data_IF_871760184469
#
_entry.id   IF_871760184469
#
_cell.length_a   1.000
_cell.length_b   1.000
_cell.length_c   1.000
_cell.angle_alpha   90.00
_cell.angle_beta   90.00
_cell.angle_gamma   90.00
#
_symmetry.space_group_name_H-M   'P 1'
#
loop_
_entity.id
_entity.type
_entity.pdbx_description
1 polymer ?
#
# COMPACT_ATOMS: atom_id res chain seq x y z
N UNK A 1 3.53 23.55 11.45
CA UNK A 1 2.35 24.49 10.72
C UNK A 1 1.67 25.40 10.97
N UNK A 2 2.53 26.21 10.93
CA UNK A 2 1.29 27.86 11.00
C UNK A 2 0.00 27.37 10.48
N UNK A 3 -0.09 27.17 9.21
CA UNK A 3 -1.17 26.70 8.72
C UNK A 3 -2.31 26.21 8.96
N UNK A 4 -1.53 24.83 10.03
CA UNK A 4 -2.19 23.89 10.20
C UNK A 4 -3.12 24.16 11.80
N UNK A 5 -1.96 25.49 12.68
CA UNK A 5 -2.79 26.06 13.60
C UNK A 5 -4.00 26.52 13.55
N UNK A 6 -3.71 27.53 12.34
CA UNK A 6 -5.07 28.26 11.99
C UNK A 6 -6.24 27.66 11.86
N UNK A 7 -5.81 26.68 10.96
CA UNK A 7 -7.25 25.69 10.96
C UNK A 7 -8.04 25.24 12.15
N UNK A 8 -7.02 25.03 12.98
CA UNK A 8 -7.40 24.29 14.38
C UNK A 8 -8.79 24.89 15.42
N UNK A 9 -8.50 26.28 15.27
CA UNK A 9 -9.34 27.35 15.86
C UNK A 9 -10.85 27.42 15.75
N UNK A 10 -10.96 26.43 15.01
CA UNK A 10 -12.65 26.35 14.75
C UNK A 10 -13.51 26.41 16.07
N UNK A 11 -14.88 27.49 16.08
CA UNK A 11 -15.24 27.48 17.23
C UNK A 11 -16.89 26.58 17.74
N UNK A 12 -17.04 25.85 16.61
CA UNK A 12 -18.59 24.99 16.92
C UNK A 12 -18.24 23.60 17.24
N UNK A 13 -18.07 23.45 18.19
CA UNK A 13 -18.40 21.73 19.21
C UNK A 13 -18.92 20.59 18.36
N UNK A 14 -19.87 21.28 17.15
CA UNK A 14 -20.92 19.93 16.66
C UNK A 14 -19.91 19.63 16.02
N UNK A 15 -18.66 19.99 14.67
CA UNK A 15 -17.89 19.61 13.56
C UNK A 15 -16.19 19.45 14.26
N UNK A 16 -15.56 18.31 14.28
CA UNK A 16 -14.02 18.11 14.46
C UNK A 16 -13.54 18.33 13.02
N UNK A 17 -12.06 19.32 13.25
CA UNK A 17 -11.73 19.54 12.13
C UNK A 17 -10.12 18.88 12.39
N UNK A 18 -9.70 18.09 11.42
CA UNK A 18 -8.46 17.51 11.08
C UNK A 18 -7.69 18.45 10.33
N UNK A 19 -6.85 19.14 10.33
CA UNK A 19 -5.63 19.88 9.02
C UNK A 19 -4.85 18.82 8.92
N UNK A 20 -3.96 18.84 8.24
CA UNK A 20 -2.57 18.54 8.32
C UNK A 20 -2.26 18.71 6.44
N UNK A 21 -0.68 19.06 6.29
CA UNK A 21 0.12 19.34 4.83
C UNK A 21 0.95 18.90 4.85
N UNK A 22 1.41 18.45 3.80
CA UNK A 22 2.34 18.16 3.33
C UNK A 22 3.28 19.38 1.79
N UNK A 23 4.18 19.94 2.56
CA UNK A 23 4.96 20.69 1.32
C UNK A 23 3.86 21.12 1.51
N UNK A 24 3.31 21.37 0.56
CA UNK A 24 2.55 22.45 -0.39
C UNK A 24 1.21 22.06 -0.44
N UNK A 25 0.94 20.59 -0.51
CA UNK A 25 -0.76 19.97 -0.43
C UNK A 25 -1.32 20.03 0.83
N UNK A 26 -2.06 21.01 1.25
CA UNK A 26 -2.90 21.58 2.66
C UNK A 26 -4.38 20.44 2.67
N UNK A 27 -4.54 19.37 3.57
CA UNK A 27 -5.69 19.12 3.37
C UNK A 27 -6.55 19.67 4.78
N UNK A 28 -7.53 19.64 4.39
CA UNK A 28 -8.75 19.70 5.79
C UNK A 28 -10.16 18.53 5.54
N UNK A 29 -10.33 17.49 7.10
CA UNK A 29 -11.27 16.94 6.89
C UNK A 29 -12.02 17.45 8.04
N UNK A 30 -13.05 17.47 7.66
CA UNK A 30 -14.13 18.27 8.67
C UNK A 30 -15.28 16.54 9.12
N UNK A 31 -15.31 16.38 10.28
CA UNK A 31 -16.21 15.58 10.53
C UNK A 31 -17.46 15.77 11.42
N UNK A 32 -18.44 15.41 10.90
CA UNK A 32 -19.83 15.40 11.54
C UNK A 32 -20.88 14.39 10.92
N UNK A 33 -22.04 14.77 11.79
CA UNK A 33 -23.17 13.95 11.16
C UNK A 33 -24.37 14.91 10.15
N UNK A 34 -23.43 16.12 10.12
CA UNK A 34 -24.34 16.75 8.81
C UNK A 34 -23.21 17.49 7.21
N UNK A 35 -23.32 17.02 6.07
CA UNK A 35 -22.41 17.82 5.21
C UNK A 35 -22.93 19.13 4.92
N UNK A 36 -23.85 19.39 5.88
CA UNK A 36 -23.97 21.25 5.83
C UNK A 36 -23.59 21.88 6.26
N UNK A 37 -23.03 20.79 7.51
CA UNK A 37 -22.25 21.37 9.09
C UNK A 37 -20.81 21.21 8.20
N UNK A 38 -20.07 20.56 7.85
CA UNK A 38 -19.04 19.96 7.25
C UNK A 38 -18.51 21.21 6.22
N UNK A 39 -19.21 21.77 4.94
CA UNK A 39 -19.21 22.64 4.07
C UNK A 39 -19.33 24.13 4.74
N UNK A 40 -20.06 24.05 5.81
CA UNK A 40 -19.75 25.96 6.67
C UNK A 40 -18.19 25.74 7.36
N UNK A 41 -18.21 24.44 7.78
CA UNK A 41 -16.82 24.33 8.67
C UNK A 41 -15.47 24.88 7.94
N UNK A 42 -15.57 24.05 6.56
CA UNK A 42 -14.96 23.65 5.67
C UNK A 42 -14.47 24.93 5.04
N UNK A 43 -15.40 26.08 4.68
CA UNK A 43 -15.51 27.26 4.21
C UNK A 43 -15.19 28.45 5.48
N UNK A 44 -15.30 28.16 6.32
CA UNK A 44 -14.77 28.85 7.88
C UNK A 44 -13.17 28.82 8.11
N UNK A 45 -13.11 27.67 8.33
CA UNK A 45 -11.72 27.38 7.93
C UNK A 45 -10.55 28.02 6.66
N UNK A 46 -11.25 27.90 5.65
CA UNK A 46 -10.50 28.20 4.19
C UNK A 46 -10.39 29.74 4.76
N UNK A 47 -11.79 30.57 4.93
CA UNK A 47 -11.62 32.46 4.64
C UNK A 47 -9.98 32.60 5.53
N UNK A 48 -10.44 31.80 6.99
CA UNK A 48 -8.90 32.25 7.92
C UNK A 48 -7.69 31.80 7.14
N UNK A 49 -7.62 30.67 6.34
CA UNK A 49 -6.05 30.15 5.73
C UNK A 49 -5.77 31.23 4.84
N UNK A 50 -7.19 31.49 4.21
CA UNK A 50 -6.64 32.89 3.33
C UNK A 50 -5.75 34.09 3.47
N UNK A 51 -6.86 34.74 5.53
CA UNK A 51 -5.97 35.83 5.93
C UNK A 51 -5.17 35.18 6.26
N UNK A 52 -4.46 34.31 6.78
CA UNK A 52 -2.86 33.83 6.89
C UNK A 52 -2.00 33.75 5.82
N UNK A 53 -2.48 33.73 4.38
CA UNK A 53 -1.78 33.54 3.63
C UNK A 53 -1.27 34.32 2.91
N UNK A 54 -2.19 35.48 2.98
CA UNK A 54 -2.17 37.39 2.08
C UNK A 54 -1.66 37.69 3.43
N UNK A 55 -1.33 37.50 4.58
CA UNK A 55 -0.40 38.10 5.46
C UNK A 55 1.22 37.37 5.53
N UNK A 56 1.09 36.24 4.91
CA UNK A 56 2.64 35.48 4.61
C UNK A 56 3.17 35.74 3.03
N UNK A 57 2.51 36.32 2.26
CA UNK A 57 2.38 36.53 0.85
C UNK A 57 2.06 34.77 -0.24
N UNK A 58 1.78 34.25 0.59
CA UNK A 58 0.90 33.20 -0.38
C UNK A 58 0.07 33.03 -1.02
N UNK A 59 -0.05 32.17 -2.29
CA UNK A 59 -1.78 32.62 -2.81
C UNK A 59 -1.41 30.87 -3.04
N UNK A 60 -3.29 30.94 -2.59
CA UNK A 60 -3.36 29.26 -3.10
C UNK A 60 -4.21 29.55 -4.82
N UNK A 61 -3.76 28.13 -5.44
CA UNK A 61 -4.65 28.44 -6.73
C UNK A 61 -6.31 27.24 -6.47
N UNK A 62 -7.39 28.25 -6.69
CA UNK A 62 -8.41 27.83 -6.30
C UNK A 62 -8.86 26.79 -7.26
N UNK A 63 -7.99 26.39 -8.82
CA UNK A 63 -8.72 25.52 -9.97
C UNK A 63 -7.49 24.31 -9.22
N UNK A 64 -6.84 24.35 -8.19
CA UNK A 64 -6.94 23.15 -7.41
C UNK A 64 -7.27 22.31 -6.46
N UNK A 65 -8.47 23.19 -6.12
CA UNK A 65 -9.44 22.66 -5.24
C UNK A 65 -10.05 21.49 -5.40
N UNK A 66 -10.36 20.56 -4.22
CA UNK A 66 -10.59 19.08 -4.83
C UNK A 66 -11.82 18.90 -3.29
N UNK A 67 -12.65 18.49 -3.98
CA UNK A 67 -13.66 18.43 -2.69
C UNK A 67 -13.86 17.00 -2.60
N UNK A 68 -14.74 16.19 -1.77
CA UNK A 68 -14.66 14.88 -1.72
C UNK A 68 -15.69 14.63 -0.44
N UNK A 69 -16.67 13.70 -0.48
CA UNK A 69 -17.30 13.56 1.03
C UNK A 69 -17.33 11.96 0.97
N UNK A 70 -17.17 11.72 2.57
CA UNK A 70 -17.30 10.36 2.63
C UNK A 70 -18.35 10.20 3.84
N UNK A 71 -19.34 9.13 3.68
CA UNK A 71 -20.08 8.31 4.44
C UNK A 71 -19.00 7.04 5.77
N UNK A 72 -20.42 6.95 6.23
CA UNK A 72 -20.12 5.57 6.99
C UNK A 72 -20.01 3.94 6.35
N UNK A 73 -19.70 3.10 6.20
CA UNK A 73 -19.98 2.39 5.61
C UNK A 73 -20.88 1.59 6.38
N UNK A 74 -21.79 0.42 4.73
CA UNK A 74 -23.17 0.26 5.35
C UNK A 74 -24.33 0.90 5.74
N UNK A 75 -24.18 2.50 4.87
CA UNK A 75 -25.17 3.24 4.93
C UNK A 75 -25.52 3.43 3.61
N UNK A 76 -26.88 3.20 3.04
CA UNK A 76 -27.17 3.37 1.29
C UNK A 76 -27.90 4.90 0.93
N UNK A 77 -26.77 5.57 1.70
CA UNK A 77 -26.70 7.06 1.18
C UNK A 77 -26.53 7.43 -0.16
N UNK A 78 -26.98 8.48 -0.87
CA UNK A 78 -26.96 8.90 -2.12
C UNK A 78 -26.50 10.08 -2.20
N UNK A 79 -24.65 9.81 -2.66
CA UNK A 79 -23.66 11.07 -2.21
C UNK A 79 -24.28 12.41 -2.14
N UNK A 80 -23.94 12.78 -1.54
CA UNK A 80 -24.30 14.23 -1.04
C UNK A 80 -23.68 15.56 -2.26
N UNK A 81 -23.91 15.98 -2.91
CA UNK A 81 -23.96 17.25 -4.03
C UNK A 81 -23.49 18.85 -3.19
N UNK A 82 -23.63 18.72 -1.87
CA UNK A 82 -23.43 19.89 -1.54
C UNK A 82 -22.05 20.47 -1.33
N UNK A 83 -21.45 21.72 -2.04
CA UNK A 83 -20.19 22.26 -1.91
C UNK A 83 -20.02 23.55 -0.88
N UNK A 84 -18.75 23.73 -0.14
CA UNK A 84 -18.03 24.60 0.72
C UNK A 84 -18.49 26.08 -0.70
N UNK A 85 -19.26 26.86 0.27
CA UNK A 85 -19.42 28.44 -0.63
C UNK A 85 -17.71 28.76 -0.81
N UNK A 86 -16.69 28.61 -1.63
CA UNK A 86 -15.46 28.77 -1.54
C UNK A 86 -15.33 28.82 -2.86
N UNK A 87 -14.75 30.38 -2.93
CA UNK A 87 -14.09 30.77 -4.55
C UNK A 87 -13.12 29.77 -5.07
N UNK A 88 -13.72 29.75 -6.60
CA UNK A 88 -13.31 28.62 -7.86
C UNK A 88 -13.85 27.18 -7.21
N UNK A 89 -14.81 26.71 -6.31
CA UNK A 89 -15.39 25.70 -6.21
C UNK A 89 -16.72 25.85 -6.32
N UNK A 90 -17.21 26.85 -7.01
CA UNK A 90 -18.54 27.01 -7.54
C UNK A 90 -19.08 26.43 -9.11
N UNK A 91 -19.81 25.82 -9.77
CA UNK A 91 -20.18 24.96 -10.35
C UNK A 91 -19.36 23.64 -10.42
N UNK A 92 -18.69 23.12 -9.65
CA UNK A 92 -17.96 22.40 -8.95
C UNK A 92 -18.62 21.17 -8.37
N UNK A 93 -18.99 20.00 -9.09
CA UNK A 93 -19.68 18.58 -7.74
C UNK A 93 -18.52 18.10 -6.90
N UNK A 94 -18.57 17.45 -6.00
CA UNK A 94 -17.85 16.80 -5.33
C UNK A 94 -17.10 15.49 -6.27
N UNK A 95 -16.25 15.33 -5.72
CA UNK A 95 -15.21 14.14 -6.73
C UNK A 95 -15.78 13.34 -6.14
N UNK A 96 -15.61 11.94 -6.88
CA UNK A 96 -15.64 10.72 -6.52
C UNK A 96 -14.48 9.53 -6.67
N UNK A 97 -13.75 10.43 -7.02
CA UNK A 97 -12.21 10.06 -6.07
C UNK A 97 -10.61 11.31 -6.60
N UNK A 98 -9.75 11.34 -5.58
CA UNK A 98 -8.93 12.04 -5.09
C UNK A 98 -7.73 11.37 -4.79
N UNK A 99 -6.67 12.12 -5.81
CA UNK A 99 -5.70 11.26 -5.63
C UNK A 99 -4.53 12.25 -4.21
N UNK A 100 -4.49 11.75 -3.24
CA UNK A 100 -3.70 12.87 -1.91
C UNK A 100 -2.24 11.28 -1.79
N UNK A 101 -0.92 12.58 -2.10
CA UNK A 101 0.19 11.99 -2.05
C UNK A 101 1.13 10.78 -2.40
N UNK A 102 -0.10 10.27 -3.98
CA UNK A 102 0.27 9.69 -4.63
C UNK A 102 -0.76 8.22 -4.69
N UNK A 103 -1.82 8.27 -3.44
CA UNK A 103 -2.71 7.36 -3.53
C UNK A 103 -3.80 7.82 -4.01
N UNK A 104 -4.60 7.12 -4.49
CA UNK A 104 -5.77 7.31 -5.33
C UNK A 104 -7.08 6.87 -3.98
N UNK A 105 -7.36 7.58 -4.04
CA UNK A 105 -8.69 7.53 -2.68
C UNK A 105 -9.79 7.57 -3.34
N UNK A 106 -11.53 6.58 -3.40
CA UNK A 106 -12.26 6.82 -3.64
C UNK A 106 -13.31 6.78 -2.73
N UNK A 107 -14.31 7.44 -3.35
CA UNK A 107 -15.42 7.73 -2.14
C UNK A 107 -16.13 6.81 -1.68
N UNK A 108 -15.55 5.83 -2.42
CA UNK A 108 -16.46 4.31 -1.68
C UNK A 108 -15.60 4.22 -0.28
N UNK A 109 -16.86 4.13 0.48
CA UNK A 109 -16.83 3.86 2.20
C UNK A 109 -16.13 2.56 2.35
N UNK A 110 -16.20 1.52 1.65
CA UNK A 110 -15.43 0.61 1.42
C UNK A 110 -14.34 0.25 1.16
N UNK A 111 -13.56 1.75 0.97
CA UNK A 111 -12.18 2.03 -0.27
C UNK A 111 -12.10 0.69 -0.71
N UNK A 112 -12.54 -0.14 -1.61
CA UNK A 112 -12.01 -1.24 -2.79
C UNK A 112 -11.21 -0.70 -3.05
N UNK A 113 -10.07 0.09 -3.52
CA UNK A 113 -8.99 0.23 -4.23
C UNK A 113 -9.10 0.05 -5.73
N UNK A 114 -9.48 -0.05 -6.21
CA UNK A 114 -10.11 -0.86 -7.38
C UNK A 114 -9.62 0.26 -8.36
N UNK A 115 -9.88 0.70 -8.68
CA UNK A 115 -9.23 2.74 -9.47
C UNK A 115 -7.57 2.52 -9.31
N UNK A 116 -7.56 2.93 -7.67
CA UNK A 116 -5.97 3.42 -7.12
C UNK A 116 -5.16 1.81 -7.91
N UNK A 117 -5.57 0.50 -8.04
CA UNK A 117 -5.11 -0.61 -8.35
C UNK A 117 -4.87 -0.94 -9.82
N UNK A 118 -5.87 -0.12 -10.61
CA UNK A 118 -5.66 -0.35 -11.80
C UNK A 118 -4.92 1.21 -12.66
N UNK A 119 -4.78 2.25 -11.92
CA UNK A 119 -4.08 3.23 -12.11
C UNK A 119 -2.08 2.68 -12.14
N UNK A 120 -2.10 1.56 -11.01
CA UNK A 120 -0.79 1.52 -10.36
C UNK A 120 -0.35 0.14 -11.25
N UNK A 121 -1.46 -0.31 -11.80
CA UNK A 121 -1.79 -1.54 -13.49
C UNK A 121 -0.76 -0.82 -14.40
N UNK A 122 -1.39 0.41 -14.60
CA UNK A 122 -0.82 1.09 -15.90
C UNK A 122 0.38 1.75 -15.75
N UNK A 123 0.19 2.44 -14.83
CA UNK A 123 2.40 2.86 -14.55
C UNK A 123 3.13 1.65 -14.17
N UNK A 124 2.56 0.55 -13.84
CA UNK A 124 3.49 -0.63 -13.48
C UNK A 124 3.59 -1.52 -15.31
N UNK A 125 2.27 -1.34 -16.21
CA UNK A 125 2.45 -1.71 -17.81
C UNK A 125 3.24 -0.69 -18.25
N UNK A 126 3.04 0.66 -18.47
CA UNK A 126 4.15 1.31 -18.98
C UNK A 126 5.50 1.47 -18.93
N UNK A 127 6.18 1.03 -17.35
CA UNK A 127 7.31 0.27 -17.07
C UNK A 127 7.67 -0.45 -18.11
N UNK A 128 7.10 -1.89 -17.60
CA UNK A 128 7.26 -3.16 -18.41
C UNK A 128 6.97 -3.20 -19.73
N UNK A 129 6.40 -2.09 -20.37
CA UNK A 129 6.63 -1.82 -21.54
C UNK A 129 7.87 -1.10 -22.33
N UNK A 130 7.93 -0.57 -21.79
CA UNK A 130 9.87 0.69 -21.85
C UNK A 130 10.79 -0.57 -21.33
N UNK A 131 10.48 -1.64 -20.66
CA UNK A 131 11.47 -2.92 -20.15
C UNK A 131 11.52 -3.49 -21.72
N UNK A 132 10.38 -3.95 -21.77
CA UNK A 132 9.96 -5.05 -23.34
C UNK A 132 10.96 -4.43 -24.42
N UNK A 133 10.88 -3.13 -24.76
CA UNK A 133 11.70 -2.20 -25.90
C UNK A 133 12.92 -2.73 -25.84
N UNK A 134 13.71 -2.95 -24.83
CA UNK A 134 14.91 -2.81 -24.27
C UNK A 134 15.52 -4.64 -24.24
N UNK A 135 14.34 -5.43 -24.24
CA UNK A 135 14.29 -6.80 -24.23
C UNK A 135 14.01 -7.72 -25.63
N UNK A 136 14.67 -7.61 -26.61
CA UNK A 136 14.41 -8.32 -28.27
C UNK A 136 15.08 -9.50 -27.52
N UNK A 137 14.00 -10.91 -28.12
CA UNK A 137 14.75 -11.89 -28.90
C UNK A 137 15.85 -12.69 -29.21
N UNK A 138 16.37 -11.58 -29.72
CA UNK A 138 17.75 -11.67 -30.10
C UNK A 138 18.99 -11.23 -29.50
N UNK A 139 18.55 -10.26 -28.72
CA UNK A 139 19.70 -9.44 -28.03
C UNK A 139 19.05 -9.11 -26.90
N UNK A 140 19.54 -8.58 -25.75
CA UNK A 140 18.67 -8.00 -24.41
C UNK A 140 19.78 -8.73 -23.38
N UNK A 141 19.25 -8.02 -21.96
CA UNK A 141 19.66 -8.31 -20.54
C UNK A 141 19.65 -9.87 -20.08
N UNK A 142 20.45 -9.73 -19.58
CA UNK A 142 20.15 -11.22 -18.59
C UNK A 142 18.99 -10.90 -17.66
N UNK A 143 18.72 -12.63 -17.37
CA UNK A 143 17.18 -12.58 -16.50
C UNK A 143 17.25 -12.32 -15.49
N UNK A 144 18.71 -12.36 -14.50
CA UNK A 144 19.03 -11.64 -13.64
C UNK A 144 19.07 -10.37 -13.38
N UNK A 145 19.46 -9.46 -14.34
CA UNK A 145 19.31 -7.98 -15.02
C UNK A 145 18.35 -7.34 -14.86
N UNK A 146 17.38 -8.24 -15.75
CA UNK A 146 16.01 -7.76 -15.63
C UNK A 146 15.03 -8.12 -14.76
N UNK A 147 15.47 -9.30 -13.99
CA UNK A 147 14.38 -9.52 -12.61
C UNK A 147 14.75 -8.09 -11.46
N UNK A 148 16.75 -7.49 -12.02
CA UNK A 148 16.80 -6.69 -11.03
C UNK A 148 15.67 -4.74 -11.64
N UNK A 149 15.95 -5.24 -12.50
CA UNK A 149 15.22 -4.20 -13.02
C UNK A 149 14.14 -3.72 -12.78
N UNK A 150 13.09 -4.85 -12.77
CA UNK A 150 11.51 -5.08 -12.37
C UNK A 150 11.89 -4.44 -10.64
N UNK A 151 12.39 -5.34 -10.12
CA UNK A 151 12.70 -5.28 -8.02
C UNK A 151 12.78 -3.66 -8.35
N UNK A 152 14.02 -3.09 -9.10
CA UNK A 152 13.95 -1.88 -8.58
C UNK A 152 13.15 -0.68 -9.44
N UNK A 153 12.44 -1.33 -10.30
CA UNK A 153 11.09 0.23 -11.30
C UNK A 153 9.95 -0.28 -11.19
N UNK A 154 9.26 -1.35 -11.08
CA UNK A 154 8.00 -2.10 -10.97
C UNK A 154 7.43 -2.27 -9.59
N UNK A 155 8.50 -2.49 -8.73
CA UNK A 155 8.02 -3.19 -7.62
C UNK A 155 7.66 -1.70 -6.19
N UNK A 156 8.43 -0.77 -6.73
CA UNK A 156 8.41 0.26 -5.88
C UNK A 156 6.95 1.15 -5.95
N UNK A 157 6.59 0.95 -7.60
CA UNK A 157 5.14 1.43 -8.06
C UNK A 157 4.32 0.90 -7.21
N UNK A 158 4.52 -0.45 -7.44
CA UNK A 158 3.37 -1.37 -6.51
C UNK A 158 3.09 -1.21 -5.21
N UNK A 159 4.23 -1.11 -4.28
CA UNK A 159 4.63 -0.72 -2.89
C UNK A 159 4.57 0.74 -2.66
N UNK A 160 3.81 1.62 -3.27
CA UNK A 160 4.16 2.96 -3.22
C UNK A 160 2.37 3.12 -2.40
N UNK A 161 2.71 4.14 -1.16
CA UNK A 161 1.47 3.95 0.22
C UNK A 161 1.20 3.20 0.23
N UNK A 162 1.90 1.80 0.37
CA UNK A 162 0.64 0.03 0.65
C UNK A 162 0.36 0.53 2.04
N UNK A 163 1.29 0.93 3.13
CA UNK A 163 1.19 1.20 4.50
C UNK A 163 -0.42 1.57 5.03
N UNK A 164 -0.76 2.37 3.89
CA UNK A 164 -1.97 3.09 4.38
C UNK A 164 -3.07 2.34 3.35
N UNK A 165 -3.12 1.62 2.25
CA UNK A 165 -4.30 1.21 1.58
C UNK A 165 -4.33 -0.33 1.50
N UNK A 166 -3.11 -1.15 1.79
CA UNK A 166 -3.23 -2.78 1.93
C UNK A 166 -2.91 -2.62 3.34
N UNK A 167 -4.60 -3.27 3.16
CA UNK A 167 -5.89 -3.87 4.59
C UNK A 167 -5.44 -5.38 4.17
N UNK A 168 -4.85 -6.35 4.77
CA UNK A 168 -4.94 -7.45 4.25
C UNK A 168 -4.46 -8.84 5.71
N UNK A 169 -5.07 -9.34 5.76
CA UNK A 169 -5.21 -10.38 6.76
C UNK A 169 -6.13 -11.70 7.03
N UNK A 170 -6.23 -12.21 7.78
CA UNK A 170 -6.70 -13.37 8.32
C UNK A 170 -8.28 -12.16 8.46
N UNK A 171 -9.07 -12.90 7.55
CA UNK A 171 -10.84 -12.52 7.61
C UNK A 171 -11.69 -12.25 9.21
N UNK A 172 -10.79 -13.41 10.29
CA UNK A 172 -11.84 -13.50 11.34
C UNK A 172 -11.04 -12.25 12.12
N UNK A 173 -9.84 -11.63 11.52
CA UNK A 173 -8.99 -10.30 12.90
C UNK A 173 -9.51 -9.11 12.26
N UNK A 174 -9.34 -8.91 10.71
CA UNK A 174 -8.67 -8.24 10.05
C UNK A 174 -10.63 -7.87 9.20
N UNK A 175 -11.29 -7.17 9.34
CA UNK A 175 -13.12 -6.38 9.24
C UNK A 175 -12.09 -5.16 7.61
N UNK A 176 -12.81 -4.96 6.89
CA UNK A 176 -12.77 -3.98 5.99
C UNK A 176 -11.10 -4.43 4.73
N UNK A 177 -11.16 -5.68 4.36
CA UNK A 177 -10.09 -5.57 3.76
C UNK A 177 -9.94 -5.36 1.97
N UNK A 178 -9.03 -5.40 1.76
CA UNK A 178 -9.10 -5.46 0.30
C UNK A 178 -9.54 -6.10 -0.75
N UNK A 179 -10.48 -5.84 -1.06
CA UNK A 179 -11.60 -6.92 -1.71
C UNK A 179 -10.74 -8.25 -2.46
N UNK A 180 -10.96 -9.65 -2.32
CA UNK A 180 -10.48 -10.53 -3.44
C UNK A 180 -10.01 -10.30 -5.03
N UNK A 181 -11.13 -9.33 -5.13
CA UNK A 181 -10.74 -9.50 -7.13
C UNK A 181 -9.29 -8.36 -7.19
N UNK A 182 -9.26 -7.29 -6.46
CA UNK A 182 -7.99 -6.41 -6.11
C UNK A 182 -6.72 -7.05 -6.00
N UNK A 183 -6.70 -7.92 -5.06
CA UNK A 183 -5.83 -8.47 -4.60
C UNK A 183 -5.24 -10.20 -5.93
N UNK A 184 -6.03 -10.43 -6.35
CA UNK A 184 -6.38 -11.11 -7.71
C UNK A 184 -5.54 -10.08 -8.73
N UNK A 185 -6.11 -9.26 -9.06
CA UNK A 185 -5.71 -7.94 -9.79
C UNK A 185 -3.91 -8.09 -9.74
N UNK A 186 -3.45 -7.91 -8.38
CA UNK A 186 -2.37 -7.68 -8.28
C UNK A 186 -1.50 -8.69 -8.55
N UNK A 187 -1.94 -9.99 -7.99
CA UNK A 187 -1.11 -10.94 -8.19
C UNK A 187 -0.95 -11.09 -9.82
N UNK A 188 -1.48 -11.12 -10.80
CA UNK A 188 -2.08 -10.90 -11.93
C UNK A 188 -1.18 -10.42 -12.71
N UNK A 189 -0.88 -8.58 -12.68
CA UNK A 189 0.21 -7.79 -12.99
C UNK A 189 1.24 -8.25 -12.85
N UNK A 190 1.83 -8.91 -11.72
CA UNK A 190 3.06 -9.73 -11.13
C UNK A 190 3.52 -10.76 -12.07
N UNK A 191 2.42 -11.64 -11.76
CA UNK A 191 2.50 -12.78 -12.97
C UNK A 191 2.95 -12.50 -14.42
N UNK A 192 1.96 -11.21 -15.20
CA UNK A 192 2.33 -10.85 -16.56
C UNK A 192 4.25 -10.55 -16.47
N UNK A 193 4.07 -9.69 -15.40
CA UNK A 193 5.65 -8.97 -15.35
C UNK A 193 6.87 -10.15 -15.33
N UNK A 194 6.61 -10.88 -14.49
CA UNK A 194 7.43 -12.04 -14.25
C UNK A 194 7.82 -12.90 -15.28
N UNK A 195 6.51 -13.36 -16.28
CA UNK A 195 6.95 -14.08 -17.33
C UNK A 195 7.26 -13.36 -18.31
N UNK A 196 7.44 -11.93 -18.69
CA UNK A 196 8.26 -11.40 -19.66
C UNK A 196 9.81 -11.21 -18.93
N UNK A 197 9.70 -10.92 -17.87
CA UNK A 197 11.07 -11.05 -17.47
C UNK A 197 12.19 -12.30 -17.52
N UNK A 198 11.02 -13.44 -17.07
CA UNK A 198 12.19 -14.62 -17.46
C UNK A 198 12.04 -15.63 -18.58
N UNK A 199 10.71 -14.94 -19.36
CA UNK A 199 10.43 -15.88 -20.78
C UNK A 199 9.75 -16.73 -20.47
N UNK A 200 9.39 -16.95 -19.83
CA UNK A 200 8.09 -18.09 -19.40
C UNK A 200 6.99 -18.27 -19.81
N UNK A 201 6.78 -19.41 -20.54
CA UNK A 201 5.40 -19.86 -20.92
C UNK A 201 3.81 -18.88 -20.28
N UNK A 202 3.42 -18.57 -21.44
CA UNK A 202 2.13 -17.38 -20.64
C UNK A 202 1.19 -18.49 -19.93
N UNK A 203 1.58 -19.87 -20.46
CA UNK A 203 0.65 -21.06 -19.23
C UNK A 203 1.11 -21.20 -17.73
N UNK A 204 2.78 -21.07 -17.84
CA UNK A 204 3.08 -21.25 -16.73
C UNK A 204 2.99 -21.11 -15.35
N UNK A 205 2.58 -21.72 -14.01
CA UNK A 205 1.93 -21.19 -13.02
C UNK A 205 2.62 -20.29 -12.23
N UNK A 206 2.16 -19.00 -12.05
CA UNK A 206 2.39 -18.08 -11.35
C UNK A 206 3.50 -18.60 -9.94
N UNK A 207 3.16 -19.16 -9.20
CA UNK A 207 4.23 -19.62 -7.91
C UNK A 207 5.33 -20.35 -8.69
N UNK A 208 5.26 -20.72 -9.83
CA UNK A 208 6.37 -21.54 -10.50
C UNK A 208 7.31 -20.49 -10.79
N UNK A 209 6.96 -19.42 -11.66
CA UNK A 209 7.71 -18.45 -11.96
C UNK A 209 8.18 -17.28 -11.20
N UNK A 210 7.80 -17.32 -9.76
CA UNK A 210 8.09 -17.22 -8.34
C UNK A 210 9.23 -17.04 -8.17
N UNK A 211 8.81 -18.60 -7.98
CA UNK A 211 10.09 -19.52 -7.29
C UNK A 211 11.40 -19.91 -8.62
N UNK A 212 11.06 -19.69 -9.61
CA UNK A 212 12.32 -19.98 -10.68
C UNK A 212 13.07 -17.99 -10.44
N UNK A 213 12.23 -17.38 -10.69
CA UNK A 213 13.05 -15.95 -10.46
C UNK A 213 13.22 -15.77 -9.10
N UNK A 214 13.05 -16.41 -8.06
CA UNK A 214 13.52 -16.10 -6.89
C UNK A 214 12.81 -14.70 -6.25
N UNK A 215 11.85 -14.23 -6.54
CA UNK A 215 10.88 -13.11 -6.20
C UNK A 215 9.82 -13.77 -5.09
N UNK A 216 9.23 -13.02 -4.30
CA UNK A 216 8.43 -13.51 -3.09
C UNK A 216 7.11 -13.03 -3.84
N UNK A 217 5.97 -13.15 -3.92
CA UNK A 217 4.51 -13.12 -4.13
C UNK A 217 4.26 -11.66 -3.83
N UNK A 218 3.57 -11.07 -4.28
CA UNK A 218 3.17 -9.67 -4.60
C UNK A 218 2.41 -9.20 -3.09
N UNK A 219 1.41 -10.36 -2.75
CA UNK A 219 0.50 -10.32 -1.07
C UNK A 219 1.78 -10.22 -0.10
N UNK A 220 3.08 -11.22 -0.37
CA UNK A 220 3.46 -11.43 0.53
C UNK A 220 4.53 -9.89 0.66
N UNK A 221 5.54 -9.49 -0.57
CA UNK A 221 5.96 -8.18 -0.73
C UNK A 221 5.13 -7.09 0.28
N UNK A 222 3.63 -7.28 0.00
CA UNK A 222 3.15 -5.44 0.34
C UNK A 222 3.04 -5.91 1.79
N UNK A 223 2.75 -6.67 2.47
CA UNK A 223 2.06 -7.35 3.67
C UNK A 223 3.64 -6.84 4.42
N UNK A 224 4.89 -7.41 3.88
CA UNK A 224 5.56 -7.16 4.12
C UNK A 224 5.95 -5.83 4.45
N UNK A 225 6.03 -4.94 3.40
CA UNK A 225 6.42 -3.37 3.01
C UNK A 225 5.74 -2.47 4.10
N UNK A 226 4.12 -2.65 4.19
CA UNK A 226 3.03 -2.16 4.74
C UNK A 226 3.15 -2.69 6.43
N UNK A 227 3.68 -3.95 7.18
CA UNK A 227 4.26 -3.69 8.27
C UNK A 227 5.50 -3.09 8.67
N UNK A 228 6.24 -2.62 7.79
CA UNK A 228 7.56 -2.44 7.85
C UNK A 228 7.17 -0.60 7.98
N UNK A 229 6.49 -0.34 7.12
CA UNK A 229 6.10 1.13 7.10
C UNK A 229 5.10 1.09 8.10
N UNK A 230 4.34 0.93 8.97
CA UNK A 230 3.47 0.69 10.01
C UNK A 230 4.54 0.70 11.32
N UNK A 231 5.47 -0.29 11.46
CA UNK A 231 6.28 -0.54 13.08
C UNK A 231 7.06 0.42 12.83
N UNK A 232 7.78 0.97 11.83
CA UNK A 232 8.40 2.64 11.79
C UNK A 232 7.59 3.81 12.11
N UNK A 233 6.16 4.10 12.00
CA UNK A 233 5.91 4.82 12.21
C UNK A 233 4.97 4.42 13.92
N UNK A 234 4.81 3.26 14.49
CA UNK A 234 4.65 3.17 15.83
C UNK A 234 5.35 4.52 16.91
N UNK A 235 6.37 4.60 16.89
CA UNK A 235 6.80 5.34 17.73
C UNK A 235 6.94 7.21 17.48
N UNK A 236 6.16 7.37 16.23
CA UNK A 236 5.72 9.05 15.80
C UNK A 236 4.45 9.37 17.05
N UNK A 237 4.63 10.66 17.01
CA UNK A 237 3.38 11.13 17.69
C UNK A 237 1.89 11.49 16.77
N UNK A 238 2.67 11.17 15.37
CA UNK A 238 1.63 10.72 14.74
C UNK A 238 0.51 9.51 14.35
N UNK A 239 1.03 8.71 14.62
CA UNK A 239 0.58 7.34 15.03
C UNK A 239 -0.02 7.41 16.48
N UNK A 240 0.18 7.60 17.54
CA UNK A 240 -0.38 8.54 19.03
C UNK A 240 -2.09 8.87 18.59
N UNK A 241 -1.77 10.10 17.48
CA UNK A 241 -3.08 11.40 17.15
C UNK A 241 -3.89 10.36 16.33
N UNK A 242 -3.32 9.59 15.38
CA UNK A 242 -4.30 8.89 14.64
C UNK A 242 -4.92 7.05 15.60
N UNK A 243 -4.34 6.85 16.46
CA UNK A 243 -4.54 5.71 17.21
C UNK A 243 -5.61 6.14 18.29
N UNK A 244 -5.32 7.40 18.39
CA UNK A 244 -7.05 8.58 19.41
C UNK A 244 -8.13 8.76 18.63
N UNK A 245 -7.45 8.59 17.86
CA UNK A 245 -9.10 9.67 16.72
C UNK A 245 -9.71 8.41 16.17
N UNK A 246 -9.21 7.15 16.03
CA UNK A 246 -9.58 5.69 15.81
C UNK A 246 -10.62 5.13 16.98
N UNK A 247 -9.80 5.73 18.41
CA UNK A 247 -10.70 5.37 19.47
C UNK A 247 -11.75 5.84 19.87
N UNK A 248 -11.87 7.26 19.49
CA UNK A 248 -13.04 7.77 19.65
C UNK A 248 -14.38 7.74 19.44
N UNK A 249 -15.20 7.37 20.30
CA UNK A 249 -16.98 7.25 19.93
C UNK A 249 -16.52 5.80 19.66
N UNK A 250 -15.79 4.60 19.90
CA UNK A 250 -16.22 3.02 20.00
C UNK A 250 -15.42 2.75 20.92
N UNK A 251 -16.16 1.84 21.31
CA UNK A 251 -16.05 0.60 22.20
C UNK A 251 -14.80 0.27 22.39
N UNK A 252 -13.91 -0.10 23.41
CA UNK A 252 -13.04 -1.02 23.58
C UNK A 252 -12.98 -2.30 22.49
N UNK A 253 -14.01 -3.33 22.84
CA UNK A 253 -14.20 -3.83 21.74
C UNK A 253 -14.25 -4.27 20.30
N UNK A 254 -14.79 -3.06 19.98
CA UNK A 254 -14.84 -2.90 18.42
C UNK A 254 -13.45 -1.91 17.72
N UNK A 255 -12.87 -1.14 19.20
CA UNK A 255 -11.82 -0.84 18.66
C UNK A 255 -10.38 -1.80 18.52
N UNK A 256 -11.06 -3.07 18.93
CA UNK A 256 -10.25 -4.31 18.58
C UNK A 256 -9.88 -4.56 17.12
N UNK A 257 -11.23 -4.81 16.64
CA UNK A 257 -11.37 -4.63 15.25
C UNK A 257 -11.45 -3.89 14.28
N UNK A 258 -10.76 -2.66 14.97
CA UNK A 258 -10.68 -1.80 13.78
C UNK A 258 -9.36 -2.03 12.85
N UNK A 259 -9.43 -2.30 11.60
CA UNK A 259 -8.56 -2.87 10.55
C UNK A 259 -6.89 -2.34 11.26
N UNK A 260 -6.61 -1.05 10.69
CA UNK A 260 -5.73 -0.29 11.28
C UNK A 260 -4.95 -0.87 12.68
N UNK A 261 -5.96 -0.86 13.52
CA UNK A 261 -5.44 -1.62 15.21
C UNK A 261 -5.11 -2.91 15.04
N UNK A 262 -5.91 -3.64 14.29
CA UNK A 262 -5.58 -5.12 14.50
C UNK A 262 -4.21 -5.42 13.62
N UNK A 263 -3.73 -4.66 12.57
CA UNK A 263 -2.21 -4.76 11.60
C UNK A 263 -1.53 -3.73 12.66
N UNK A 264 -1.59 -2.97 13.56
CA UNK A 264 -0.32 -2.36 14.62
C UNK A 264 0.02 -4.01 15.51
N UNK A 265 -0.71 -4.53 15.58
CA UNK A 265 -0.09 -6.17 16.17
C UNK A 265 1.28 -6.66 15.67
N UNK A 266 1.23 -7.01 14.50
CA UNK A 266 2.11 -7.89 13.90
C UNK A 266 3.45 -6.45 13.62
N UNK A 267 3.19 -5.12 13.39
CA UNK A 267 4.14 -4.38 13.59
C UNK A 267 4.96 -3.93 14.75
N UNK A 268 3.92 -4.24 15.84
CA UNK A 268 4.43 -3.77 17.38
C UNK A 268 5.48 -5.24 17.52
N UNK A 269 4.56 -6.37 17.51
CA UNK A 269 5.49 -7.80 17.49
C UNK A 269 7.07 -7.63 16.54
N UNK A 270 6.82 -7.03 15.44
CA UNK A 270 8.60 -7.10 14.45
C UNK A 270 9.36 -5.89 15.04
N UNK A 271 8.72 -4.56 15.87
CA UNK A 271 9.57 -4.08 16.45
C UNK A 271 10.20 -4.40 17.65
N UNK A 272 9.33 -5.30 18.22
CA UNK A 272 9.97 -5.57 19.35
C UNK A 272 10.94 -7.11 19.65
N UNK A 273 10.63 -7.94 18.28
CA UNK A 273 11.70 -8.85 17.89
C UNK A 273 12.99 -8.20 17.35
N UNK A 274 12.75 -6.73 16.79
CA UNK A 274 14.27 -6.10 16.21
C UNK A 274 15.00 -5.59 17.66
N UNK A 275 14.40 -5.16 18.34
CA UNK A 275 15.09 -4.13 19.95
C UNK A 275 15.38 -5.35 20.34
N UNK A 276 14.84 -6.69 20.91
CA UNK A 276 15.59 -7.55 20.97
C UNK A 276 16.93 -8.19 20.52
N UNK A 277 16.88 -8.59 18.96
CA UNK A 277 17.58 -9.21 18.51
C UNK A 277 18.70 -7.82 18.28
N UNK A 278 19.00 -6.57 18.66
CA UNK A 278 19.49 -5.50 18.81
C UNK A 278 20.75 -5.44 19.95
N UNK A 279 19.31 -5.80 21.04
CA UNK A 279 20.09 -5.82 22.60
C UNK A 279 21.22 -7.21 22.82
N UNK A 280 20.69 -8.02 22.03
CA UNK A 280 21.35 -9.26 22.02
C UNK A 280 22.83 -9.40 21.75
N UNK A 281 22.80 -7.72 20.44
CA UNK A 281 24.32 -7.63 19.72
C UNK A 281 25.07 -6.69 20.61
N UNK A 282 24.83 -6.24 22.33
CA UNK A 282 25.50 -5.62 22.82
C UNK A 282 25.64 -4.55 21.61
N UNK A 283 24.30 -3.59 21.19
CA UNK A 283 25.03 -2.31 20.08
C UNK A 283 25.12 -1.03 21.18
N UNK A 284 26.16 -0.76 21.50
CA UNK A 284 26.88 -0.16 22.68
C UNK A 284 25.66 1.19 22.33
N UNK A 285 25.17 2.13 21.32
CA UNK A 285 24.39 2.66 21.54
C UNK A 285 23.12 2.31 20.41
N UNK A 286 21.69 2.15 20.77
CA UNK A 286 20.32 2.31 20.22
C UNK A 286 19.71 2.91 18.77
N UNK A 287 20.97 3.12 18.12
CA UNK A 287 20.53 4.25 17.13
C UNK A 287 19.89 3.79 16.14
N UNK A 288 18.82 5.06 15.36
CA UNK A 288 17.15 4.36 14.83
C UNK A 288 17.50 3.60 13.75
N UNK A 289 18.82 3.84 12.73
CA UNK A 289 18.96 3.40 12.35
C UNK A 289 19.68 1.62 11.87
N UNK A 290 20.28 1.15 13.04
CA UNK A 290 20.17 -0.11 13.48
C UNK A 290 19.09 -0.64 13.64
N UNK A 291 18.26 -0.20 14.31
CA UNK A 291 16.95 -0.67 14.62
C UNK A 291 16.22 -1.21 12.97
N UNK A 292 16.48 0.09 12.34
CA UNK A 292 15.33 0.31 11.53
C UNK A 292 16.41 -0.91 9.83
N UNK A 293 17.39 -1.49 10.49
CA UNK A 293 18.00 -2.37 9.33
C UNK A 293 17.64 -3.59 10.49
N UNK A 294 17.43 -3.98 11.37
CA UNK A 294 17.25 -4.62 12.27
C UNK A 294 15.81 -5.42 12.01
N UNK A 295 14.69 -4.32 12.25
CA UNK A 295 13.28 -4.77 11.64
C UNK A 295 13.24 -5.05 9.90
N UNK A 296 14.03 -4.54 8.84
CA UNK A 296 13.99 -4.90 7.57
C UNK A 296 14.16 -6.57 7.06
N UNK A 297 15.59 -6.78 7.90
CA UNK A 297 16.25 -8.01 7.92
C UNK A 297 15.13 -9.56 8.82
N UNK A 298 14.74 -8.88 9.96
CA UNK A 298 13.56 -9.86 10.15
C UNK A 298 12.51 -9.91 9.11
N UNK A 299 11.80 -9.09 8.89
CA UNK A 299 10.37 -8.89 8.20
C UNK A 299 11.14 -9.64 6.82
N UNK A 300 12.01 -9.57 6.20
CA UNK A 300 12.82 -10.44 5.30
C UNK A 300 12.64 -12.13 5.56
N UNK A 301 13.35 -12.29 6.68
CA UNK A 301 13.25 -13.73 6.89
C UNK A 301 11.96 -13.91 6.87
N UNK A 302 11.06 -13.14 7.67
CA UNK A 302 9.48 -13.75 7.69
C UNK A 302 8.52 -14.17 6.42
N UNK A 303 9.18 -12.94 5.27
CA UNK A 303 8.93 -13.28 4.04
C UNK A 303 9.17 -14.32 3.46
N UNK A 304 10.37 -14.65 3.34
CA UNK A 304 11.36 -16.05 3.37
C UNK A 304 10.15 -17.58 3.55
N UNK A 305 10.10 -17.27 4.84
CA UNK A 305 9.17 -18.34 5.59
C UNK A 305 8.19 -18.36 4.78
N UNK A 306 7.35 -17.32 4.71
CA UNK A 306 6.33 -17.52 4.13
C UNK A 306 6.46 -17.88 2.70
N UNK A 307 6.92 -17.55 2.04
CA UNK A 307 7.23 -18.02 0.61
C UNK A 307 7.41 -19.65 0.51
N UNK A 308 8.43 -19.51 1.33
CA UNK A 308 8.15 -21.18 1.65
C UNK A 308 7.39 -21.97 1.87
N UNK A 309 6.17 -21.83 2.90
CA UNK A 309 4.87 -22.39 3.13
C UNK A 309 4.22 -21.94 2.08
N UNK A 310 3.75 -21.56 1.06
CA UNK A 310 2.97 -21.44 -0.10
C UNK A 310 3.76 -21.86 -0.66
N UNK A 311 5.52 -22.22 -1.51
CA UNK A 311 5.75 -23.12 -2.41
C UNK A 311 5.40 -24.91 -2.12
N UNK A 312 5.55 -24.74 -0.61
CA UNK A 312 5.38 -26.23 0.22
C UNK A 312 4.16 -27.39 -0.21
N UNK A 313 2.84 -26.10 0.10
CA UNK A 313 1.59 -25.91 0.25
C UNK A 313 1.69 -26.18 -1.51
N UNK A 314 1.83 -25.41 -2.51
CA UNK A 314 1.58 -25.79 -3.50
C UNK A 314 2.55 -26.76 -4.36
N UNK A 315 3.23 -27.50 -4.03
CA UNK A 315 3.61 -28.72 -4.06
C UNK A 315 2.90 -30.29 -3.35
N UNK A 316 2.33 -29.79 -2.67
CA UNK A 316 1.31 -30.88 -2.07
C UNK A 316 -0.13 -30.35 -3.28
N UNK A 317 -0.40 -29.59 -3.30
CA UNK A 317 -1.45 -29.38 -4.43
C UNK A 317 -1.46 -30.08 -5.79
N UNK A 318 0.04 -29.66 -6.28
CA UNK A 318 0.38 -30.68 -7.23
C UNK A 318 0.75 -32.36 -7.29
N UNK A 319 0.76 -32.28 -6.04
CA UNK A 319 1.55 -34.17 -5.86
C UNK A 319 0.08 -35.22 -5.98
N UNK A 320 -0.90 -34.26 -5.35
CA UNK A 320 -2.11 -34.92 -5.05
C UNK A 320 -3.11 -35.41 -6.24
N UNK A 321 -2.39 -35.44 -7.07
CA UNK A 321 -3.54 -36.01 -8.84
C UNK A 321 -4.82 -35.09 -8.73
N UNK A 322 -4.62 -33.84 -8.33
CA UNK A 322 -5.92 -32.94 -8.63
C UNK A 322 -6.09 -33.05 -9.59
N UNK A 323 -7.53 -32.72 -10.40
CA UNK A 323 -7.59 -31.89 -11.37
C UNK A 323 -6.76 -30.86 -12.01
N UNK A 324 -6.07 -30.28 -11.68
CA UNK A 324 -5.13 -29.01 -11.81
C UNK A 324 -3.85 -29.25 -11.56
N UNK A 325 -3.18 -30.46 -11.90
CA UNK A 325 -1.85 -30.96 -11.65
C UNK A 325 -1.41 -30.64 -13.25
N UNK A 326 -0.36 -29.90 -13.31
CA UNK A 326 0.28 -29.29 -14.87
C UNK A 326 0.71 -30.58 -15.82
N UNK A 327 0.16 -30.97 -16.83
CA UNK A 327 1.03 -32.11 -17.42
C UNK A 327 2.49 -31.96 -17.83
N UNK A 328 2.86 -30.80 -18.00
CA UNK A 328 4.27 -30.92 -17.72
C UNK A 328 5.66 -30.16 -16.40
N UNK A 329 5.73 -30.82 -15.64
CA UNK A 329 6.56 -30.45 -14.65
C UNK A 329 7.96 -29.30 -14.77
N UNK A 330 7.58 -28.52 -14.57
CA UNK A 330 8.38 -27.41 -14.71
C UNK A 330 10.16 -27.79 -13.98
N UNK A 331 11.24 -27.42 -14.45
CA UNK A 331 12.19 -27.32 -14.19
C UNK A 331 12.58 -26.64 -12.24
N UNK A 332 11.53 -26.31 -12.40
CA UNK A 332 11.49 -25.61 -10.59
C UNK A 332 10.33 -26.79 -9.40
N UNK A 333 9.64 -27.45 -10.20
CA UNK A 333 8.60 -28.46 -9.73
C UNK A 333 9.46 -29.69 -9.31
N UNK A 334 10.60 -29.71 -10.94
CA UNK A 334 11.66 -30.96 -10.33
C UNK A 334 12.72 -30.87 -8.96
N UNK A 335 12.84 -29.48 -8.77
CA UNK A 335 13.88 -29.46 -8.02
C UNK A 335 13.46 -29.87 -6.95
N UNK A 336 14.47 -30.85 -5.56
CA UNK A 336 14.67 -31.50 -4.72
C UNK A 336 15.05 -30.25 -3.75
N UNK A 337 15.31 -29.03 -4.17
CA UNK A 337 15.52 -27.67 -2.91
C UNK A 337 14.56 -26.92 -2.89
N UNK A 338 13.53 -27.04 -2.07
CA UNK A 338 12.29 -26.23 -1.69
C UNK A 338 12.86 -24.53 -1.74
N UNK A 339 12.10 -23.77 -1.64
CA UNK A 339 12.40 -21.94 -1.35
C UNK A 339 13.47 -21.50 -1.65
N UNK A 340 14.37 -21.09 -2.41
CA UNK A 340 15.58 -20.33 -2.36
C UNK A 340 15.85 -20.09 -3.99
N UNK A 341 16.87 -20.20 -3.74
CA UNK A 341 17.84 -18.97 -5.13
C UNK A 341 18.73 -19.72 -5.86
N UNK A 342 18.56 -21.16 -5.59
CA UNK A 342 18.81 -22.05 -6.27
C UNK A 342 18.85 -22.32 -7.99
N UNK A 343 17.45 -22.27 -8.10
CA UNK A 343 16.98 -22.01 -9.56
C UNK A 343 17.23 -20.64 -10.15
N UNK A 344 17.52 -19.58 -9.99
CA UNK A 344 18.04 -18.37 -10.19
C UNK A 344 19.64 -18.45 -10.41
N UNK A 345 20.41 -19.59 -9.56
CA UNK A 345 21.97 -19.64 -10.29
C UNK A 345 21.93 -20.18 -11.24
N UNK A 346 20.93 -20.97 -12.33
CA UNK A 346 20.68 -21.88 -13.38
C UNK A 346 21.17 -20.64 -14.35
N UNK A 347 20.49 -19.28 -14.10
CA UNK A 347 20.77 -18.61 -15.20
C UNK A 347 21.14 -17.40 -15.27
N UNK A 348 22.81 -17.45 -14.29
CA UNK A 348 23.93 -16.74 -14.52
C UNK A 348 24.85 -16.75 -15.67
N UNK A 349 24.92 -17.49 -16.62
CA UNK A 349 25.29 -18.07 -17.49
C UNK A 349 24.78 -17.75 -19.09
N UNK A 350 23.01 -17.96 -18.93
CA UNK A 350 22.03 -17.85 -20.32
C UNK A 350 21.60 -16.33 -20.18
N UNK A 351 21.52 -16.02 -21.85
CA UNK A 351 21.32 -14.78 -22.00
C UNK A 351 19.86 -14.60 -22.25
N UNK A 352 18.84 -13.94 -21.85
CA UNK A 352 17.46 -14.06 -22.48
C UNK A 352 16.88 -14.44 -24.10
N UNK A 353 17.85 -14.24 -24.89
CA UNK A 353 17.38 -15.18 -26.22
C UNK A 353 16.89 -16.85 -26.60
N UNK A 354 18.21 -17.18 -25.31
CA UNK A 354 18.06 -18.68 -25.23
C UNK A 354 16.97 -19.79 -24.68
#
# INVERSE_FOLDING_TARGET
>A
MPIVSTAKEYTNNRVKIYPFAYVDDTYLLAVSNSYGDNCKALKECHDRIMEWADSVGVSFSPHKYHVMHFYPPGRKIVPSKLMPKIPGLEGKEPEHSMRILGVEVEVDCQLHWQQHVEEVAAKANTKMNDIARICNTTAGPDVISLRQLYITTVRPIISHGCGAWFIYGDKKIVRYQVPDNVLKSLTRIQNQCLRTVTGALGRSSGRTVNKEAYVEDILVYLDRVATLQRARALDTPDHERLRRMRQIGKMPADFELHPYHSLDYPARSLLERANKSCRDRKASSMSTNVLRKAMTKIAKQDAEEMSRRMWNRHLEDCHDDSPHSPSYRSAALMDKAGWGPHNLKRYRSLSHAQ
#
